data_IF_507239832798
#
_entry.id   IF_507239832798
#
_cell.length_a   1.000
_cell.length_b   1.000
_cell.length_c   1.000
_cell.angle_alpha   90.00
_cell.angle_beta   90.00
_cell.angle_gamma   90.00
#
_symmetry.space_group_name_H-M   'P 1'
#
loop_
_entity.id
_entity.type
_entity.pdbx_description
1 polymer ?
#
# COMPACT_ATOMS: atom_id res chain seq x y z
N UNK A 1 15.83 -6.80 -16.56
CA UNK A 1 16.55 -5.99 -15.47
C UNK A 1 16.21 -7.19 -14.28
N UNK A 2 17.35 -7.22 -13.94
CA UNK A 2 18.11 -8.40 -12.80
C UNK A 2 17.07 -7.64 -11.69
N UNK A 3 16.16 -8.33 -10.39
CA UNK A 3 15.83 -7.89 -9.34
C UNK A 3 17.21 -6.69 -8.49
N UNK A 4 17.95 -7.35 -8.62
CA UNK A 4 19.38 -6.87 -7.80
C UNK A 4 19.48 -5.25 -8.24
N UNK A 5 19.40 -5.43 -9.43
CA UNK A 5 19.78 -4.21 -10.19
C UNK A 5 19.01 -2.89 -10.02
N UNK A 6 17.78 -3.70 -10.09
CA UNK A 6 16.73 -2.66 -9.54
C UNK A 6 16.30 -2.24 -8.35
N UNK A 7 16.73 -2.87 -7.58
CA UNK A 7 16.99 -3.04 -5.89
C UNK A 7 17.89 -1.50 -5.58
N UNK A 8 18.63 -1.80 -6.35
CA UNK A 8 19.83 -0.80 -6.52
C UNK A 8 19.95 0.00 -6.76
N UNK A 9 19.34 0.43 -7.53
CA UNK A 9 18.81 1.68 -8.10
C UNK A 9 18.24 2.28 -7.64
N UNK A 10 16.90 1.50 -6.94
CA UNK A 10 16.17 2.08 -6.03
C UNK A 10 16.30 2.72 -4.80
N UNK A 11 17.57 1.68 -3.88
CA UNK A 11 18.19 2.28 -2.62
C UNK A 11 19.13 2.99 -2.94
N UNK A 12 19.91 3.52 -4.57
CA UNK A 12 20.53 4.58 -4.57
C UNK A 12 19.89 5.88 -4.97
N UNK A 13 18.97 5.70 -5.46
CA UNK A 13 18.09 6.96 -6.13
C UNK A 13 18.81 7.29 -7.47
N UNK A 14 19.51 5.89 -8.01
CA UNK A 14 20.08 5.92 -9.16
C UNK A 14 19.25 5.65 -10.63
N UNK A 15 18.09 7.30 -10.57
CA UNK A 15 17.15 6.56 -11.53
C UNK A 15 16.42 8.18 -11.66
N UNK A 16 15.79 8.32 -13.33
CA UNK A 16 15.21 9.24 -13.62
C UNK A 16 13.49 9.30 -13.72
N UNK A 17 13.05 7.94 -14.00
CA UNK A 17 11.88 7.83 -13.70
C UNK A 17 11.86 5.97 -13.25
N UNK A 18 11.32 5.67 -11.90
CA UNK A 18 10.98 4.29 -11.93
C UNK A 18 9.82 4.07 -11.59
N UNK A 19 9.13 2.50 -11.63
CA UNK A 19 8.02 2.19 -11.72
C UNK A 19 7.82 1.37 -10.19
N UNK A 20 6.68 1.80 -9.09
CA UNK A 20 6.62 1.26 -8.04
C UNK A 20 5.41 0.91 -8.08
N UNK A 21 4.60 0.57 -7.16
CA UNK A 21 3.40 -0.14 -6.14
C UNK A 21 3.47 0.33 -5.04
N UNK A 22 2.31 1.38 -5.01
CA UNK A 22 1.79 2.54 -4.07
C UNK A 22 0.74 1.69 -3.09
N UNK A 23 1.09 1.53 -1.87
CA UNK A 23 0.17 1.06 -0.89
C UNK A 23 -0.63 2.21 0.08
N UNK A 24 -2.06 1.72 -0.10
CA UNK A 24 -2.46 2.88 1.14
C UNK A 24 -2.43 2.50 2.20
N UNK A 25 -2.01 3.78 2.88
CA UNK A 25 -2.00 3.56 4.56
C UNK A 25 -3.65 3.51 5.34
N UNK A 26 -4.32 4.19 4.70
CA UNK A 26 -5.60 4.15 5.19
C UNK A 26 -6.55 4.09 4.27
N UNK A 27 -7.83 3.95 4.58
CA UNK A 27 -9.06 4.42 3.75
C UNK A 27 -9.51 5.97 3.57
N UNK A 28 -8.37 6.46 4.21
CA UNK A 28 -9.10 8.07 3.90
C UNK A 28 -8.15 8.82 2.63
N UNK A 29 -8.35 9.67 2.40
CA UNK A 29 -6.82 10.24 0.96
C UNK A 29 -5.83 10.93 1.68
N UNK A 30 -6.37 11.57 3.04
CA UNK A 30 -4.79 11.24 3.90
C UNK A 30 -4.19 10.67 4.11
N UNK A 31 -4.28 9.80 3.78
CA UNK A 31 -3.39 8.17 3.61
C UNK A 31 -2.29 7.70 2.91
N UNK A 32 -3.43 8.47 1.76
CA UNK A 32 -2.56 8.46 0.23
C UNK A 32 -1.63 10.00 0.33
N UNK A 33 -2.63 11.27 0.49
CA UNK A 33 -1.21 11.92 0.10
C UNK A 33 -0.58 12.83 0.84
N UNK A 34 -0.19 12.19 2.35
CA UNK A 34 0.44 12.40 3.62
C UNK A 34 1.92 11.19 3.49
N UNK A 35 1.72 10.90 2.66
CA UNK A 35 3.43 10.51 1.97
C UNK A 35 3.91 11.44 1.55
N UNK A 36 3.44 12.03 0.97
CA UNK A 36 4.81 13.19 0.09
C UNK A 36 4.63 14.52 0.67
N UNK A 37 4.27 14.55 1.89
CA UNK A 37 4.41 15.69 2.78
C UNK A 37 5.74 15.33 3.80
N UNK A 38 6.72 16.22 3.62
CA UNK A 38 8.01 16.25 3.95
C UNK A 38 8.17 15.62 5.56
N UNK A 39 7.32 15.92 6.13
CA UNK A 39 6.81 15.61 7.82
C UNK A 39 6.90 14.26 7.71
N UNK A 40 6.44 13.12 6.43
CA UNK A 40 5.51 11.94 6.88
C UNK A 40 6.18 11.13 5.64
N UNK A 41 7.18 12.07 5.14
CA UNK A 41 7.72 11.29 3.55
C UNK A 41 9.07 11.24 3.87
N UNK A 42 9.71 10.95 4.85
CA UNK A 42 11.35 11.05 5.72
C UNK A 42 12.21 11.79 4.55
N UNK A 43 11.56 12.66 3.89
CA UNK A 43 12.22 13.60 2.94
C UNK A 43 12.89 14.17 4.31
N UNK A 44 14.65 14.67 4.26
CA UNK A 44 15.13 15.61 4.88
C UNK A 44 15.38 14.38 6.38
N UNK A 45 14.97 13.45 6.80
CA UNK A 45 15.47 12.75 7.33
C UNK A 45 16.94 11.71 7.32
N UNK A 46 17.74 11.79 8.43
CA UNK A 46 18.82 11.17 8.13
C UNK A 46 18.88 9.69 7.71
N UNK A 47 19.41 9.77 6.68
CA UNK A 47 19.63 8.34 5.38
C UNK A 47 19.95 7.18 6.51
N UNK A 48 20.32 7.14 7.50
CA UNK A 48 20.90 6.25 8.38
C UNK A 48 19.52 5.64 9.57
N UNK A 49 18.19 6.07 9.46
CA UNK A 49 17.33 5.61 10.02
C UNK A 49 16.42 4.50 9.07
N UNK A 50 16.43 3.72 9.99
CA UNK A 50 15.28 2.53 9.37
C UNK A 50 14.06 3.16 8.76
N UNK A 51 13.30 4.38 8.72
CA UNK A 51 12.41 5.14 8.20
C UNK A 51 12.12 5.11 6.68
N UNK A 52 12.81 4.50 5.99
CA UNK A 52 13.12 4.59 4.86
C UNK A 52 12.07 4.48 3.48
N UNK A 53 11.30 3.94 3.88
CA UNK A 53 10.16 3.33 2.69
C UNK A 53 9.19 4.08 2.37
N UNK A 54 9.04 5.64 2.84
CA UNK A 54 8.40 6.63 2.09
C UNK A 54 8.29 7.46 1.02
N UNK A 55 7.08 7.03 0.07
CA UNK A 55 7.40 7.50 -1.45
C UNK A 55 7.96 9.27 -1.89
N UNK A 56 7.17 9.65 -0.92
CA UNK A 56 8.26 11.28 -0.35
C UNK A 56 9.61 11.87 -0.68
N UNK A 57 10.27 10.24 0.00
CA UNK A 57 11.94 10.13 -0.12
C UNK A 57 12.36 9.89 -1.55
N UNK A 58 11.55 8.84 -1.82
CA UNK A 58 11.83 8.51 -3.46
C UNK A 58 11.55 9.27 -4.12
N UNK A 59 10.62 9.98 -4.64
CA UNK A 59 10.45 10.91 -5.05
C UNK A 59 11.11 12.60 -5.11
N UNK A 60 11.86 12.96 -3.87
CA UNK A 60 12.41 14.13 -3.73
C UNK A 60 11.69 15.33 -3.62
N UNK A 61 10.24 14.74 -3.57
CA UNK A 61 9.01 15.64 -3.61
C UNK A 61 9.38 17.37 -1.98
N UNK A 62 9.49 18.03 -2.07
CA UNK A 62 9.34 18.77 -0.70
C UNK A 62 8.71 19.91 -1.49
N UNK A 63 6.94 20.52 -0.68
CA UNK A 63 6.41 21.80 -1.22
C UNK A 63 6.52 22.05 0.14
N UNK A 64 6.82 23.69 0.97
CA UNK A 64 6.18 23.80 1.87
C UNK A 64 4.69 24.53 2.12
N UNK A 65 4.01 24.80 0.77
CA UNK A 65 2.84 24.97 0.56
C UNK A 65 2.16 23.66 0.71
N UNK A 66 2.53 22.56 0.25
CA UNK A 66 1.81 21.07 0.03
C UNK A 66 1.74 20.76 1.62
N UNK A 67 3.06 21.08 2.08
CA UNK A 67 3.11 20.60 3.46
C UNK A 67 2.35 21.35 4.84
N UNK A 68 1.79 22.64 4.00
CA UNK A 68 0.60 23.04 5.07
C UNK A 68 -0.43 22.91 4.76
N UNK A 69 -0.82 22.59 3.50
CA UNK A 69 -2.12 22.15 3.06
C UNK A 69 -2.48 20.84 3.94
N UNK A 70 -1.43 19.67 3.62
CA UNK A 70 -1.54 18.44 4.79
C UNK A 70 -1.50 18.47 6.61
N UNK A 71 -0.90 19.41 6.48
CA UNK A 71 -0.88 19.88 8.06
C UNK A 71 -2.39 20.37 8.24
N UNK A 72 -2.71 21.28 7.63
CA UNK A 72 -4.57 22.03 7.46
C UNK A 72 -5.23 20.74 7.58
N UNK A 73 -5.34 19.94 6.83
CA UNK A 73 -6.13 18.20 6.67
C UNK A 73 -5.58 17.85 7.57
N UNK A 74 -4.91 17.59 8.66
CA UNK A 74 -4.65 16.95 9.94
C UNK A 74 -5.40 17.42 11.16
N UNK A 75 -5.29 19.11 11.00
CA UNK A 75 -5.82 19.44 12.18
C UNK A 75 -7.49 19.99 12.00
N UNK A 76 -8.09 19.57 10.51
CA UNK A 76 -9.41 20.25 10.46
C UNK A 76 -10.24 19.07 10.92
N UNK A 77 -11.74 19.26 11.89
CA UNK A 77 -12.23 18.25 12.41
C UNK A 77 -13.67 18.35 11.22
N UNK A 78 -14.13 19.16 11.37
CA UNK A 78 -15.00 19.52 9.93
C UNK A 78 -15.02 18.30 8.24
N UNK A 79 -15.53 17.61 8.27
CA UNK A 79 -15.36 16.53 7.03
C UNK A 79 -15.14 16.94 5.78
N UNK A 80 -16.34 18.34 5.36
CA UNK A 80 -16.30 18.74 3.91
C UNK A 80 -15.46 19.31 3.99
N UNK A 81 -14.74 20.81 5.24
CA UNK A 81 -13.92 21.20 5.22
C UNK A 81 -12.61 20.67 4.85
N UNK A 82 -12.30 19.71 5.76
CA UNK A 82 -11.40 18.39 5.41
C UNK A 82 -11.11 17.94 4.15
N UNK A 83 -11.92 17.30 3.55
CA UNK A 83 -11.90 16.93 2.28
C UNK A 83 -11.84 18.22 0.95
N UNK A 84 -12.19 19.19 1.75
CA UNK A 84 -11.85 19.95 0.00
C UNK A 84 -9.95 20.61 0.16
N UNK A 85 -9.64 20.67 1.51
CA UNK A 85 -7.98 20.79 1.75
C UNK A 85 -7.56 19.90 1.01
N UNK A 86 -7.67 18.73 1.33
CA UNK A 86 -7.41 17.34 0.67
C UNK A 86 -7.60 17.14 -1.07
N UNK A 87 -8.35 17.53 -1.48
CA UNK A 87 -8.83 18.05 -3.12
C UNK A 87 -7.39 18.69 -3.44
N UNK A 88 -7.02 20.04 -2.70
CA UNK A 88 -6.08 21.18 -3.18
C UNK A 88 -4.96 20.78 -2.94
N UNK A 89 -4.67 19.86 -2.07
CA UNK A 89 -3.27 18.66 -1.77
C UNK A 89 -3.67 17.66 -2.80
N UNK A 90 -4.45 17.28 -3.25
CA UNK A 90 -4.13 16.70 -4.66
C UNK A 90 -4.19 17.24 -5.72
N UNK A 91 -4.49 18.06 -6.21
CA UNK A 91 -4.49 18.88 -7.48
C UNK A 91 -2.71 19.46 -7.38
N UNK A 92 -2.54 20.09 -6.24
CA UNK A 92 -1.25 20.51 -5.96
C UNK A 92 0.12 19.40 -6.38
N UNK A 93 -0.35 18.23 -5.96
CA UNK A 93 0.81 16.80 -6.38
C UNK A 93 0.65 16.78 -7.91
N UNK A 94 -0.44 17.09 -8.30
CA UNK A 94 -0.62 16.35 -9.83
C UNK A 94 -0.53 17.35 -10.77
N UNK A 95 -0.38 18.69 -10.15
CA UNK A 95 0.19 19.61 -11.28
C UNK A 95 1.78 19.70 -10.88
N UNK A 96 2.07 19.40 -9.77
CA UNK A 96 3.94 19.30 -9.23
C UNK A 96 4.77 17.88 -10.00
N UNK A 97 3.22 17.26 -10.33
CA UNK A 97 4.17 15.62 -11.17
C UNK A 97 4.90 14.95 -10.22
N UNK A 98 5.04 15.01 -9.12
CA UNK A 98 6.46 13.89 -8.31
C UNK A 98 6.21 12.42 -8.75
N UNK A 99 4.78 12.17 -8.54
CA UNK A 99 4.35 10.95 -9.28
C UNK A 99 3.78 10.68 -10.62
N UNK A 100 3.43 9.69 -11.29
CA UNK A 100 2.64 9.90 -12.34
C UNK A 100 1.43 8.43 -12.19
N UNK A 101 0.48 8.28 -11.62
CA UNK A 101 -0.59 7.81 -11.26
C UNK A 101 -0.70 6.84 -12.87
N UNK A 102 -0.82 5.37 -12.90
CA UNK A 102 -0.88 4.64 -13.98
C UNK A 102 -1.89 3.49 -13.82
N UNK A 103 -2.22 2.56 -13.07
CA UNK A 103 -3.25 1.92 -12.93
C UNK A 103 -3.44 1.63 -11.77
N UNK A 104 -4.83 1.51 -11.26
CA UNK A 104 -5.19 0.76 -9.93
C UNK A 104 -5.01 -1.03 -10.00
N UNK A 105 -4.19 -1.37 -9.28
CA UNK A 105 -3.92 -3.03 -9.52
C UNK A 105 -5.16 -3.90 -8.41
N UNK A 106 -5.34 -4.69 -9.17
CA UNK A 106 -6.84 -5.34 -8.49
C UNK A 106 -5.95 -7.22 -8.28
N UNK A 107 -6.15 -7.84 -6.80
CA UNK A 107 -5.70 -8.84 -6.67
C UNK A 107 -7.05 -9.56 -7.13
N UNK A 108 -6.40 -10.88 -7.89
CA UNK A 108 -7.32 -12.16 -8.02
C UNK A 108 -6.76 -12.94 -7.22
N UNK A 109 -7.92 -14.09 -7.09
CA UNK A 109 -7.59 -14.88 -6.02
C UNK A 109 -8.28 -16.23 -6.59
N UNK A 110 -8.05 -17.41 -6.27
CA UNK A 110 -9.08 -18.46 -6.48
C UNK A 110 -8.98 -19.43 -5.07
N UNK A 111 -9.82 -19.69 -4.85
CA UNK A 111 -10.43 -20.89 -4.10
C UNK A 111 -11.39 -22.10 -4.29
N UNK A 112 -11.06 -23.18 -3.57
CA UNK A 112 -12.11 -24.62 -3.85
C UNK A 112 -13.38 -24.05 -2.79
N UNK A 113 -14.65 -24.44 -3.98
CA UNK A 113 -15.46 -24.43 -3.94
C UNK A 113 -16.04 -24.99 -2.48
N UNK A 114 -15.54 -25.77 -2.04
CA UNK A 114 -15.61 -26.44 -0.44
C UNK A 114 -15.05 -25.45 0.71
N UNK A 115 -14.55 -24.32 0.43
CA UNK A 115 -14.40 -23.22 1.55
C UNK A 115 -15.79 -21.96 1.06
N UNK A 116 -16.19 -21.54 2.80
CA UNK A 116 -17.00 -20.52 2.08
C UNK A 116 -16.48 -19.48 3.15
N UNK A 117 -17.65 -18.02 2.95
CA UNK A 117 -17.00 -16.85 3.93
C UNK A 117 -15.88 -16.49 3.90
N UNK A 118 -15.07 -16.59 2.89
CA UNK A 118 -13.53 -15.95 3.08
C UNK A 118 -14.22 -13.98 2.67
N UNK A 119 -14.18 -13.65 3.29
CA UNK A 119 -14.19 -12.05 3.36
C UNK A 119 -12.63 -11.31 2.84
N UNK A 120 -13.18 -10.33 2.61
CA UNK A 120 -11.99 -8.97 2.02
C UNK A 120 -12.87 -7.96 2.96
N UNK A 121 -11.73 -6.73 3.49
CA UNK A 121 -11.87 -5.94 3.93
C UNK A 121 -11.38 -4.66 2.39
N UNK A 122 -11.27 -3.39 2.55
CA UNK A 122 -11.53 -2.41 1.88
C UNK A 122 -9.79 -2.43 1.40
N UNK A 123 -9.22 -2.97 2.27
CA UNK A 123 -7.47 -3.19 1.77
C UNK A 123 -7.32 -4.39 1.26
N UNK A 124 -8.44 -5.12 0.60
CA UNK A 124 -8.07 -6.09 -0.34
C UNK A 124 -7.30 -7.56 0.76
N UNK A 125 -7.22 -6.94 2.11
CA UNK A 125 -6.69 -8.05 3.34
C UNK A 125 -7.75 -9.40 3.41
N UNK A 126 -7.27 -10.54 3.34
CA UNK A 126 -8.39 -12.24 3.05
C UNK A 126 -8.49 -12.26 4.52
N UNK A 127 -10.07 -11.71 4.80
CA UNK A 127 -10.22 -12.36 6.64
C UNK A 127 -10.89 -13.74 6.45
N UNK A 128 -10.61 -14.64 7.21
CA UNK A 128 -10.55 -16.44 7.43
C UNK A 128 -11.43 -16.30 8.69
N UNK A 129 -12.07 -15.48 9.21
CA UNK A 129 -12.66 -15.14 10.63
C UNK A 129 -14.20 -16.21 10.54
N UNK A 130 -14.69 -16.01 9.40
CA UNK A 130 -15.80 -17.03 9.20
C UNK A 130 -16.15 -17.63 7.81
N UNK A 131 -15.11 -17.78 7.87
CA UNK A 131 -14.57 -19.23 7.18
C UNK A 131 -15.28 -20.33 7.36
N UNK A 132 -15.54 -21.23 6.08
CA UNK A 132 -16.64 -22.80 7.10
C UNK A 132 -15.58 -23.42 5.24
N UNK A 133 -15.25 -24.69 5.99
CA UNK A 133 -15.27 -25.91 4.79
C UNK A 133 -16.04 -26.45 4.85
N UNK A 134 -16.92 -26.84 3.98
CA UNK A 134 -17.74 -28.06 3.68
C UNK A 134 -16.79 -29.49 3.81
N UNK A 135 -17.44 -30.46 4.56
CA UNK A 135 -17.04 -31.60 4.66
C UNK A 135 -15.45 -31.89 5.27
N UNK A 136 -15.27 -30.99 5.92
CA UNK A 136 -13.83 -31.21 6.80
C UNK A 136 -13.29 -32.20 6.83
N UNK A 137 -14.03 -33.40 7.56
CA UNK A 137 -13.83 -34.49 8.00
C UNK A 137 -13.64 -35.17 6.97
N UNK A 138 -14.21 -35.18 5.38
CA UNK A 138 -13.65 -36.39 4.60
C UNK A 138 -12.37 -35.68 4.04
N UNK A 139 -12.34 -34.33 3.58
CA UNK A 139 -10.64 -33.89 3.66
C UNK A 139 -9.23 -34.07 4.45
N UNK A 140 -10.07 -33.76 5.72
CA UNK A 140 -9.08 -34.31 6.55
C UNK A 140 -8.38 -35.79 6.36
N UNK A 141 -9.23 -36.56 6.54
CA UNK A 141 -9.27 -38.20 6.10
C UNK A 141 -8.43 -38.47 4.95
N UNK A 142 -8.91 -37.88 3.95
CA UNK A 142 -7.84 -37.91 2.40
C UNK A 142 -6.83 -37.68 2.55
N UNK A 143 -6.12 -36.53 3.46
CA UNK A 143 -4.94 -36.09 3.69
C UNK A 143 -4.26 -36.69 4.75
N UNK A 144 -4.98 -37.16 5.47
CA UNK A 144 -3.95 -38.34 6.16
C UNK A 144 -3.75 -39.54 5.76
N UNK A 145 -4.47 -39.81 4.78
CA UNK A 145 -4.04 -41.49 4.26
C UNK A 145 -3.33 -40.91 2.86
N UNK A 146 -3.22 -39.60 2.47
CA UNK A 146 -2.25 -39.19 1.58
C UNK A 146 -0.43 -39.67 2.15
N UNK A 147 -0.36 -39.02 3.18
CA UNK A 147 0.48 -38.47 4.12
C UNK A 147 1.50 -40.27 4.51
N UNK A 148 0.43 -41.16 4.84
CA UNK A 148 0.80 -42.18 5.15
C UNK A 148 1.36 -43.19 3.83
N UNK A 149 1.01 -43.07 2.83
CA UNK A 149 1.40 -43.26 1.62
C UNK A 149 3.02 -42.78 1.05
N UNK A 150 2.65 -41.74 1.47
CA UNK A 150 4.20 -41.01 0.86
C UNK A 150 5.01 -41.33 1.81
N UNK A 151 4.75 -41.77 3.16
CA UNK A 151 6.04 -42.25 3.60
C UNK A 151 6.55 -43.63 4.14
N UNK A 152 5.99 -44.54 3.25
CA UNK A 152 6.51 -45.95 2.53
C UNK A 152 7.39 -45.93 1.37
#
# INVERSE_FOLDING_TARGET
>A
IYVDTFQKAYDDGDFDVIGIDMNMLSADAFGALSQFATKFSGNGVDMDSETYDLYGHITGYASEDYDALIESAYAEKDRTARATILHQAEEMLMNDMPVIPLVFMQDAYIYTDVLSGIGSDYYATRNFKKTKMKDYMTYKAATDNAEETTAQ
#
